data_IF_394243097089
#
_entry.id   IF_394243097089
#
_cell.length_a   1.000
_cell.length_b   1.000
_cell.length_c   1.000
_cell.angle_alpha   90.00
_cell.angle_beta   90.00
_cell.angle_gamma   90.00
#
_symmetry.space_group_name_H-M   'P 1'
#
loop_
_entity.id
_entity.type
_entity.pdbx_description
1 polymer ?
#
# COMPACT_ATOMS: atom_id res chain seq x y z
N UNK A 1 36.89 -4.53 -25.58
CA UNK A 1 37.25 -6.39 -25.05
C UNK A 1 35.81 -6.80 -25.74
N UNK A 2 35.63 -7.80 -26.36
CA UNK A 2 34.75 -8.68 -27.16
C UNK A 2 33.79 -9.82 -26.04
N UNK A 3 32.47 -10.05 -26.22
CA UNK A 3 32.07 -11.19 -25.58
C UNK A 3 33.18 -12.81 -26.39
N UNK A 4 32.89 -13.82 -25.42
CA UNK A 4 33.41 -14.79 -26.21
C UNK A 4 32.83 -15.04 -27.83
N UNK A 5 33.46 -15.87 -28.83
CA UNK A 5 33.03 -16.00 -29.88
C UNK A 5 31.60 -16.98 -29.34
N UNK A 6 31.71 -18.00 -28.55
CA UNK A 6 30.65 -19.32 -28.34
C UNK A 6 29.55 -18.58 -27.49
N UNK A 7 30.01 -17.59 -27.03
CA UNK A 7 28.83 -16.43 -25.85
C UNK A 7 27.83 -15.75 -26.76
N UNK A 8 28.86 -15.37 -27.81
CA UNK A 8 28.00 -14.16 -28.69
C UNK A 8 27.50 -15.05 -29.74
N UNK A 9 27.77 -16.07 -30.21
CA UNK A 9 26.99 -17.10 -31.30
C UNK A 9 25.60 -17.47 -30.68
N UNK A 10 25.97 -17.76 -29.44
CA UNK A 10 24.68 -18.78 -28.47
C UNK A 10 23.63 -17.42 -27.94
N UNK A 11 23.84 -16.46 -27.98
CA UNK A 11 23.30 -14.75 -27.59
C UNK A 11 22.46 -14.50 -29.01
N UNK A 12 23.26 -14.26 -29.93
CA UNK A 12 23.04 -14.04 -31.29
C UNK A 12 21.34 -15.04 -31.56
N UNK A 13 22.33 -16.44 -31.59
CA UNK A 13 20.95 -17.79 -31.67
C UNK A 13 19.64 -17.53 -30.89
N UNK A 14 19.98 -17.23 -29.68
CA UNK A 14 18.46 -17.08 -29.02
C UNK A 14 17.74 -16.13 -29.62
N UNK A 15 18.64 -14.67 -29.36
CA UNK A 15 18.04 -13.54 -29.80
C UNK A 15 17.26 -13.69 -31.24
N UNK A 16 17.60 -14.86 -31.99
CA UNK A 16 16.61 -14.79 -33.41
C UNK A 16 15.09 -15.35 -33.20
N UNK A 17 15.04 -16.16 -32.24
CA UNK A 17 13.52 -16.60 -31.34
C UNK A 17 12.71 -15.38 -30.70
N UNK A 18 11.31 -15.93 -31.09
CA UNK A 18 10.52 -14.37 -30.10
C UNK A 18 10.91 -14.81 -28.01
N UNK A 19 11.63 -14.00 -28.07
CA UNK A 19 11.51 -13.74 -26.35
C UNK A 19 10.62 -13.27 -25.64
N UNK A 20 10.15 -13.56 -24.84
CA UNK A 20 9.05 -12.82 -23.70
C UNK A 20 9.78 -12.26 -22.69
N UNK A 21 10.76 -12.73 -21.56
CA UNK A 21 11.25 -12.09 -20.92
C UNK A 21 12.97 -12.63 -20.68
N UNK A 22 13.96 -12.10 -20.40
CA UNK A 22 15.13 -12.27 -19.98
C UNK A 22 15.18 -12.23 -18.67
N UNK A 23 16.51 -13.22 -18.08
CA UNK A 23 16.47 -13.46 -16.37
C UNK A 23 18.38 -13.48 -16.44
N UNK A 24 18.94 -12.83 -15.94
CA UNK A 24 20.79 -12.93 -15.66
C UNK A 24 20.96 -13.29 -14.47
N UNK A 25 21.26 -14.44 -14.11
CA UNK A 25 21.91 -14.84 -13.14
C UNK A 25 23.01 -14.59 -12.61
N UNK A 26 24.10 -13.70 -12.33
CA UNK A 26 24.91 -13.31 -11.94
C UNK A 26 26.32 -13.77 -10.98
N UNK A 27 25.10 -14.53 -10.44
CA UNK A 27 26.37 -15.44 -9.30
C UNK A 27 26.79 -17.03 -10.27
N UNK A 28 25.52 -17.63 -11.20
CA UNK A 28 25.92 -18.91 -11.96
C UNK A 28 26.50 -18.47 -13.38
N UNK A 29 26.01 -16.72 -13.77
CA UNK A 29 26.51 -15.86 -14.81
C UNK A 29 25.94 -16.92 -16.10
N UNK A 30 24.66 -16.78 -16.10
CA UNK A 30 23.69 -18.00 -16.81
C UNK A 30 22.60 -16.61 -16.90
N UNK A 31 22.21 -16.84 -18.60
CA UNK A 31 21.25 -16.44 -19.29
C UNK A 31 20.15 -17.16 -19.19
N UNK A 32 18.84 -16.68 -18.54
CA UNK A 32 17.53 -17.56 -18.37
C UNK A 32 16.79 -16.61 -19.65
N UNK A 33 16.23 -17.08 -20.91
CA UNK A 33 15.08 -16.49 -21.16
C UNK A 33 13.82 -17.49 -21.41
N UNK A 34 12.60 -16.67 -21.40
CA UNK A 34 11.16 -17.38 -21.63
C UNK A 34 10.86 -17.00 -22.78
N UNK A 35 10.33 -17.87 -23.51
CA UNK A 35 9.74 -17.98 -24.91
C UNK A 35 8.17 -18.65 -24.79
N UNK A 36 7.52 -18.54 -25.59
CA UNK A 36 6.47 -19.14 -25.86
C UNK A 36 5.71 -20.47 -25.28
N UNK A 37 6.34 -21.44 -25.52
CA UNK A 37 6.56 -23.07 -25.24
C UNK A 37 7.84 -23.90 -23.94
N UNK A 38 8.46 -22.53 -24.22
CA UNK A 38 9.58 -23.48 -23.17
C UNK A 38 10.86 -22.31 -22.27
N UNK A 39 11.73 -22.42 -21.85
CA UNK A 39 12.81 -21.86 -20.96
C UNK A 39 14.20 -22.26 -22.14
N UNK A 40 14.84 -20.65 -22.76
CA UNK A 40 16.26 -21.29 -22.89
C UNK A 40 17.21 -20.84 -21.60
N UNK A 41 18.17 -21.72 -21.74
CA UNK A 41 19.17 -21.59 -21.09
C UNK A 41 20.67 -21.46 -21.29
N UNK A 42 22.00 -20.22 -21.40
CA UNK A 42 22.74 -20.27 -21.76
C UNK A 42 24.11 -19.80 -20.38
N UNK A 43 24.88 -21.01 -20.09
CA UNK A 43 25.89 -21.03 -19.48
C UNK A 43 26.60 -19.94 -20.06
N UNK A 44 27.62 -18.77 -19.41
CA UNK A 44 28.60 -17.69 -19.35
C UNK A 44 29.66 -18.19 -19.76
N UNK A 45 30.58 -18.39 -20.72
CA UNK A 45 31.82 -18.63 -20.47
C UNK A 45 33.02 -17.25 -20.60
N UNK A 46 33.08 -16.17 -19.33
CA UNK A 46 33.63 -15.12 -19.54
C UNK A 46 35.23 -14.69 -19.62
N UNK A 47 35.67 -14.17 -20.49
CA UNK A 47 36.74 -14.07 -21.02
C UNK A 47 37.36 -13.06 -20.50
N UNK A 48 36.75 -12.36 -19.24
CA UNK A 48 37.05 -10.98 -18.62
C UNK A 48 36.98 -11.55 -17.75
N UNK A 49 37.03 -9.99 -16.30
CA UNK A 49 36.13 -9.98 -15.23
C UNK A 49 34.81 -10.29 -15.65
N UNK A 50 33.69 -10.60 -14.42
CA UNK A 50 32.27 -11.33 -14.64
C UNK A 50 31.30 -9.79 -14.96
N UNK A 51 31.85 -9.17 -13.54
CA UNK A 51 30.99 -7.67 -13.57
C UNK A 51 30.84 -6.85 -15.22
N UNK A 52 32.40 -6.84 -15.75
CA UNK A 52 32.74 -6.49 -17.37
C UNK A 52 31.51 -7.31 -18.78
N UNK A 53 32.25 -8.43 -18.14
CA UNK A 53 31.28 -9.32 -19.15
C UNK A 53 30.10 -9.52 -19.19
N UNK A 54 29.21 -9.53 -18.17
CA UNK A 54 27.52 -9.46 -17.60
C UNK A 54 26.93 -7.98 -18.18
N UNK A 55 28.08 -6.84 -17.90
CA UNK A 55 27.81 -5.44 -19.16
C UNK A 55 27.50 -5.04 -20.15
N UNK A 56 28.69 -6.28 -21.38
CA UNK A 56 28.74 -6.30 -22.38
C UNK A 56 27.22 -7.18 -22.87
N UNK A 57 26.65 -8.47 -21.61
CA UNK A 57 25.86 -9.19 -22.59
C UNK A 57 24.72 -8.60 -22.45
N UNK A 58 24.64 -7.74 -21.20
CA UNK A 58 23.28 -6.61 -21.23
C UNK A 58 23.15 -5.55 -22.16
N UNK A 59 24.26 -4.95 -22.66
CA UNK A 59 24.47 -4.19 -23.66
C UNK A 59 24.40 -5.14 -25.42
N UNK A 60 24.87 -6.37 -25.67
CA UNK A 60 23.99 -6.89 -26.25
C UNK A 60 22.23 -7.44 -26.49
N UNK A 61 21.65 -7.92 -25.18
CA UNK A 61 20.23 -7.53 -25.39
C UNK A 61 19.78 -6.57 -25.48
N UNK A 62 20.43 -5.37 -24.70
CA UNK A 62 19.45 -3.90 -24.83
C UNK A 62 19.81 -3.50 -26.44
N UNK A 63 20.65 -3.46 -26.88
CA UNK A 63 21.05 -3.34 -28.55
C UNK A 63 19.84 -4.21 -29.65
N UNK A 64 19.84 -5.51 -28.96
CA UNK A 64 18.53 -6.16 -29.95
C UNK A 64 17.25 -5.91 -29.33
N UNK A 65 16.73 -5.54 -28.27
CA UNK A 65 15.53 -4.80 -27.68
C UNK A 65 15.02 -3.99 -27.57
N UNK A 66 16.20 -2.32 -28.52
CA UNK A 66 15.91 -1.62 -28.43
C UNK A 66 15.92 -0.92 -29.86
N UNK A 67 16.85 -1.65 -30.32
CA UNK A 67 17.52 -0.67 -31.75
C UNK A 67 18.14 0.19 -31.57
N UNK A 68 18.83 0.45 -30.78
CA UNK A 68 19.78 1.79 -30.89
C UNK A 68 21.06 1.48 -30.54
N UNK A 69 21.78 2.00 -32.03
CA UNK A 69 23.28 1.98 -31.98
C UNK A 69 24.10 2.69 -30.92
N UNK A 70 24.45 2.81 -29.59
CA UNK A 70 25.05 3.13 -28.61
C UNK A 70 24.87 3.58 -27.51
N UNK A 71 23.93 3.10 -27.02
CA UNK A 71 23.34 3.33 -25.79
C UNK A 71 22.98 2.03 -24.75
N UNK A 72 23.60 1.32 -23.84
CA UNK A 72 23.08 0.82 -22.56
C UNK A 72 22.66 1.75 -21.90
N UNK A 73 21.31 2.04 -21.54
CA UNK A 73 20.81 3.08 -20.40
C UNK A 73 21.72 2.62 -19.05
N UNK A 74 22.33 3.43 -18.98
CA UNK A 74 23.34 3.28 -18.03
C UNK A 74 22.00 3.90 -16.57
N UNK A 75 21.02 4.36 -16.83
CA UNK A 75 20.14 4.84 -16.22
C UNK A 75 18.96 4.53 -16.38
N UNK A 76 18.27 3.57 -16.49
CA UNK A 76 16.58 3.12 -16.49
C UNK A 76 15.80 4.52 -15.46
N UNK A 77 16.49 4.55 -14.32
CA UNK A 77 15.98 5.66 -13.76
C UNK A 77 15.54 6.98 -14.78
N UNK A 78 16.40 7.34 -15.70
CA UNK A 78 16.22 9.06 -16.18
C UNK A 78 15.01 8.44 -17.17
N UNK A 79 14.97 7.05 -18.09
CA UNK A 79 14.06 6.43 -19.41
C UNK A 79 12.97 6.59 -18.48
N UNK A 80 12.77 6.13 -17.14
CA UNK A 80 11.21 6.17 -16.78
C UNK A 80 10.93 7.40 -16.48
N UNK A 81 11.73 8.38 -16.45
CA UNK A 81 11.25 10.02 -16.25
C UNK A 81 10.87 10.62 -17.65
N UNK A 82 11.59 10.59 -18.68
CA UNK A 82 11.58 11.31 -19.65
C UNK A 82 10.09 10.84 -20.89
N UNK A 83 9.22 10.21 -20.28
CA UNK A 83 7.64 10.19 -20.54
C UNK A 83 7.36 9.59 -21.82
N UNK A 84 8.42 9.38 -23.00
CA UNK A 84 8.35 8.96 -23.88
C UNK A 84 7.91 7.42 -24.65
N UNK A 85 7.91 6.53 -23.33
CA UNK A 85 7.60 4.89 -23.70
C UNK A 85 6.43 5.04 -22.89
N UNK A 86 4.80 5.36 -23.03
CA UNK A 86 3.66 5.15 -22.43
C UNK A 86 3.52 3.82 -22.81
N UNK A 87 3.48 2.51 -22.02
CA UNK A 87 2.76 1.00 -22.26
C UNK A 87 3.40 -0.13 -23.31
N UNK A 88 4.04 0.75 -25.07
CA UNK A 88 4.27 0.36 -25.60
C UNK A 88 4.90 -0.42 -25.81
N UNK A 89 6.19 -0.31 -24.59
CA UNK A 89 7.58 -1.45 -24.66
C UNK A 89 8.02 -1.39 -23.33
N UNK A 90 7.27 -1.95 -22.84
CA UNK A 90 6.81 -2.88 -21.38
C UNK A 90 7.66 -4.49 -21.92
N UNK A 91 7.13 -4.77 -22.65
CA UNK A 91 7.59 -6.07 -23.03
C UNK A 91 9.37 -6.13 -23.35
N UNK A 92 9.89 -5.12 -24.11
CA UNK A 92 11.17 -4.88 -24.44
C UNK A 92 11.79 -4.19 -22.98
N UNK A 93 11.41 -3.51 -22.46
CA UNK A 93 12.59 -3.65 -20.81
C UNK A 93 12.43 -4.98 -19.90
N UNK A 94 11.08 -6.28 -20.29
CA UNK A 94 11.85 -7.63 -19.70
C UNK A 94 12.79 -8.18 -20.31
N UNK A 95 13.27 -7.74 -21.95
CA UNK A 95 14.52 -8.47 -22.61
C UNK A 95 15.84 -8.30 -22.41
N UNK A 96 16.23 -6.90 -21.34
CA UNK A 96 17.27 -6.18 -21.08
C UNK A 96 18.21 -7.06 -20.07
N UNK A 97 17.37 -8.14 -19.70
CA UNK A 97 18.37 -9.00 -18.62
C UNK A 97 18.76 -8.25 -17.24
N UNK A 98 17.98 -7.22 -16.96
CA UNK A 98 17.95 -5.66 -15.77
C UNK A 98 17.17 -6.22 -15.02
N UNK A 99 17.49 -5.89 -13.71
CA UNK A 99 16.18 -6.07 -12.55
C UNK A 99 15.71 -4.89 -12.18
N UNK A 100 16.46 -3.92 -12.18
CA UNK A 100 15.65 -2.40 -12.40
C UNK A 100 14.74 -2.38 -13.36
N UNK A 101 14.79 -2.86 -14.55
CA UNK A 101 13.49 -3.02 -16.06
C UNK A 101 12.73 -3.54 -15.66
N UNK A 102 12.64 -4.66 -14.95
CA UNK A 102 11.96 -5.97 -13.96
C UNK A 102 10.70 -5.06 -13.05
N UNK A 103 11.59 -4.03 -12.17
CA UNK A 103 10.89 -3.34 -11.06
C UNK A 103 10.42 -2.21 -11.68
N UNK A 104 10.74 -1.76 -12.64
CA UNK A 104 9.95 -0.55 -13.32
C UNK A 104 8.81 -0.87 -14.39
N UNK A 105 9.05 -2.01 -15.10
CA UNK A 105 7.97 -3.03 -15.30
C UNK A 105 6.25 -3.30 -14.52
N UNK A 106 7.15 -3.68 -13.23
CA UNK A 106 5.77 -4.23 -12.37
C UNK A 106 6.02 -3.26 -12.06
N UNK A 107 6.14 -1.62 -11.40
CA UNK A 107 5.48 -0.16 -11.35
C UNK A 107 4.82 0.21 -12.26
N UNK A 108 4.86 -0.16 -13.62
CA UNK A 108 4.06 0.61 -14.64
C UNK A 108 2.87 0.66 -14.60
N UNK A 109 2.13 1.95 -15.47
CA UNK A 109 0.55 2.22 -15.11
C UNK A 109 -0.30 1.16 -16.05
N UNK A 110 0.68 1.23 -17.52
CA UNK A 110 0.15 0.08 -18.31
C UNK A 110 0.23 -1.71 -18.29
N UNK A 111 1.08 -2.07 -16.97
CA UNK A 111 1.12 -3.36 -16.58
C UNK A 111 -0.19 -4.34 -16.61
N UNK A 112 -0.40 -5.38 -17.68
CA UNK A 112 -0.99 -6.39 -17.88
C UNK A 112 -0.93 -7.73 -17.09
N UNK A 113 -2.24 -8.69 -16.93
CA UNK A 113 -1.45 -9.51 -16.01
C UNK A 113 -0.76 -10.63 -16.87
N UNK A 114 -0.61 -10.43 -18.35
CA UNK A 114 0.32 -11.17 -19.08
C UNK A 114 1.60 -10.51 -18.99
N UNK A 115 2.18 -9.27 -18.87
CA UNK A 115 3.27 -8.38 -18.77
C UNK A 115 3.45 -9.00 -17.34
N UNK A 116 2.82 -8.95 -16.32
CA UNK A 116 2.96 -9.15 -14.85
C UNK A 116 3.50 -10.69 -14.70
N UNK A 117 3.02 -11.41 -15.78
CA UNK A 117 3.10 -13.81 -15.75
C UNK A 117 5.00 -13.35 -15.76
N UNK A 118 5.67 -12.52 -16.63
CA UNK A 118 6.71 -12.34 -17.65
C UNK A 118 7.61 -11.89 -16.59
N UNK A 119 7.08 -10.27 -15.83
CA UNK A 119 7.88 -9.90 -15.07
C UNK A 119 8.33 -10.88 -13.87
N UNK A 120 7.28 -11.44 -13.13
CA UNK A 120 7.21 -12.35 -11.97
C UNK A 120 8.44 -13.51 -12.34
N UNK A 121 8.31 -14.13 -13.79
CA UNK A 121 9.17 -15.23 -14.19
C UNK A 121 10.68 -14.90 -14.19
N UNK A 122 10.81 -13.88 -14.56
CA UNK A 122 11.84 -12.99 -14.37
C UNK A 122 12.42 -12.61 -13.01
N UNK A 123 11.74 -12.02 -11.85
CA UNK A 123 12.33 -11.69 -10.33
C UNK A 123 11.07 -11.70 -9.51
N UNK A 124 11.50 -12.99 -9.39
CA UNK A 124 10.12 -13.28 -8.33
C UNK A 124 10.33 -13.24 -6.98
N UNK A 125 9.99 -12.08 -6.08
CA UNK A 125 10.13 -11.32 -5.05
C UNK A 125 8.91 -10.80 -4.53
N UNK A 126 9.24 -10.19 -3.04
CA UNK A 126 7.98 -9.72 -2.57
C UNK A 126 7.80 -8.52 -2.92
N UNK A 127 8.42 -8.05 -2.79
CA UNK A 127 8.55 -6.15 -3.79
C UNK A 127 8.04 -6.27 -5.09
N UNK A 128 8.26 -6.63 -5.80
CA UNK A 128 8.27 -6.89 -7.45
C UNK A 128 6.72 -7.72 -7.04
N UNK A 129 6.35 -7.94 -6.41
CA UNK A 129 4.56 -8.86 -6.19
C UNK A 129 3.72 -7.66 -6.02
N UNK A 130 4.15 -6.65 -4.70
CA UNK A 130 3.60 -5.87 -3.95
C UNK A 130 3.15 -4.85 -4.84
N UNK A 131 4.51 -4.27 -5.77
CA UNK A 131 4.33 -3.18 -6.76
C UNK A 131 3.32 -4.23 -8.04
N UNK A 132 3.22 -5.38 -8.65
CA UNK A 132 2.12 -5.93 -9.25
C UNK A 132 0.68 -5.88 -8.94
N UNK A 133 0.68 -6.03 -7.59
CA UNK A 133 -0.54 -6.27 -6.82
C UNK A 133 -1.63 -4.28 -6.38
N UNK A 134 -0.80 -3.11 -6.55
CA UNK A 134 -1.18 -1.78 -6.44
C UNK A 134 -1.97 -1.91 -7.85
N UNK A 135 -1.87 -2.67 -9.20
CA UNK A 135 -2.43 -2.70 -10.90
C UNK A 135 -3.72 -3.79 -10.26
N UNK A 136 -4.81 -2.82 -10.70
CA UNK A 136 -6.14 -3.59 -11.12
C UNK A 136 -6.41 -4.38 -11.56
N UNK A 137 -5.85 -4.20 -13.02
CA UNK A 137 -5.27 -5.59 -13.79
C UNK A 137 -4.58 -6.57 -13.91
N UNK A 138 -3.84 -6.51 -12.73
CA UNK A 138 -2.86 -7.75 -12.26
C UNK A 138 -3.95 -8.71 -10.87
N UNK A 139 -4.72 -7.42 -10.01
CA UNK A 139 -5.70 -8.17 -9.19
C UNK A 139 -6.90 -8.55 -9.56
N UNK A 140 -7.44 -8.44 -10.76
CA UNK A 140 -8.50 -8.83 -11.61
C UNK A 140 -8.57 -9.92 -12.45
N UNK A 141 -6.76 -10.23 -12.55
CA UNK A 141 -6.08 -10.96 -13.70
C UNK A 141 -5.52 -12.52 -12.91
N UNK A 142 -5.20 -13.77 -13.68
CA UNK A 142 -4.67 -15.01 -12.89
C UNK A 142 -3.80 -14.28 -11.65
N UNK A 143 -2.83 -13.64 -11.93
CA UNK A 143 -1.83 -13.27 -11.52
C UNK A 143 -1.74 -12.94 -10.18
N UNK A 144 -3.04 -11.83 -9.94
CA UNK A 144 -3.14 -11.54 -8.50
C UNK A 144 -3.37 -12.49 -7.53
N UNK A 145 -4.14 -13.75 -7.77
CA UNK A 145 -3.87 -14.80 -6.60
C UNK A 145 -2.54 -15.80 -6.53
N UNK A 146 -1.51 -15.89 -7.56
CA UNK A 146 -0.62 -16.18 -7.41
C UNK A 146 0.39 -15.25 -6.71
N UNK A 147 0.72 -14.22 -7.04
CA UNK A 147 1.19 -13.03 -6.33
C UNK A 147 0.84 -13.22 -4.71
N UNK A 148 -0.37 -12.73 -4.40
CA UNK A 148 -1.14 -13.34 -3.25
C UNK A 148 -0.74 -13.99 -2.27
N UNK A 149 -0.51 -15.20 -2.98
CA UNK A 149 -0.09 -16.39 -2.29
C UNK A 149 0.63 -16.76 -1.71
N UNK A 150 2.14 -16.37 -2.83
CA UNK A 150 3.35 -16.22 -2.69
C UNK A 150 3.97 -14.86 -1.36
N UNK A 151 2.86 -13.78 -1.62
CA UNK A 151 3.01 -13.05 0.07
C UNK A 151 2.70 -13.39 0.88
N UNK A 152 1.17 -13.89 1.21
CA UNK A 152 0.97 -14.64 2.09
C UNK A 152 2.28 -15.72 3.29
N UNK A 153 2.23 -16.44 2.27
CA UNK A 153 3.27 -17.80 2.84
C UNK A 153 4.60 -16.52 3.12
N UNK A 154 5.45 -15.79 2.37
CA UNK A 154 6.36 -14.92 2.86
C UNK A 154 6.49 -14.08 4.16
N UNK A 155 5.11 -13.45 4.32
CA UNK A 155 4.39 -12.16 5.27
C UNK A 155 5.28 -12.77 6.74
N UNK A 156 5.28 -14.07 7.48
CA UNK A 156 5.85 -14.46 8.31
C UNK A 156 7.43 -13.63 8.84
N UNK A 157 8.14 -14.05 7.24
CA UNK A 157 9.70 -13.47 7.40
C UNK A 157 9.95 -12.05 7.56
N UNK A 158 8.71 -11.34 7.07
CA UNK A 158 8.81 -9.87 6.47
C UNK A 158 9.30 -9.42 7.94
N UNK A 159 10.24 -8.49 7.74
CA UNK A 159 10.97 -7.74 8.63
C UNK A 159 10.14 -6.02 9.19
N UNK A 160 10.18 -5.95 7.80
CA UNK A 160 10.57 -4.24 8.30
C UNK A 160 8.73 -3.63 7.56
N UNK A 161 8.63 -3.13 8.86
CA UNK A 161 7.13 -2.60 9.14
C UNK A 161 6.35 -2.29 8.37
N UNK A 162 6.47 -1.08 7.31
CA UNK A 162 5.66 -0.67 5.98
C UNK A 162 5.69 -1.83 5.47
N UNK A 163 6.57 -2.41 4.53
CA UNK A 163 6.32 -3.90 4.11
C UNK A 163 5.14 -4.60 4.22
N UNK A 164 5.22 -5.17 6.04
CA UNK A 164 4.17 -6.06 6.44
C UNK A 164 2.84 -4.97 6.13
N UNK A 165 2.59 -3.97 6.97
CA UNK A 165 1.14 -3.31 6.64
C UNK A 165 1.00 -3.50 5.50
N UNK A 166 1.83 -2.88 3.55
CA UNK A 166 1.74 -2.65 2.59
C UNK A 166 1.16 -4.20 1.94
N UNK A 167 1.91 -5.24 2.36
CA UNK A 167 1.65 -7.03 2.04
C UNK A 167 0.20 -6.86 2.57
N UNK A 168 -0.20 -6.90 3.85
CA UNK A 168 -1.24 -7.35 4.20
C UNK A 168 -2.49 -6.48 3.13
N UNK A 169 -2.64 -5.10 3.19
CA UNK A 169 -3.18 -4.48 2.61
C UNK A 169 -3.77 -4.87 1.09
N UNK A 170 -2.49 -5.60 0.73
CA UNK A 170 -2.37 -5.80 -0.74
C UNK A 170 -3.55 -7.07 -0.83
N UNK A 171 -2.93 -8.25 -0.04
CA UNK A 171 -3.93 -9.25 0.18
C UNK A 171 -4.89 -9.77 0.20
N UNK A 172 -5.36 -8.33 0.64
CA UNK A 172 -7.21 -8.39 1.49
C UNK A 172 -7.76 -7.82 -0.11
N UNK A 173 -7.18 -7.31 -0.66
CA UNK A 173 -8.22 -6.78 -1.93
C UNK A 173 -9.29 -7.59 -2.18
N UNK A 174 -10.38 -7.49 -3.01
CA UNK A 174 -11.08 -8.74 -2.99
C UNK A 174 -11.24 -9.74 -4.04
N UNK A 175 -11.16 -11.12 -3.50
CA UNK A 175 -11.24 -12.06 -4.45
C UNK A 175 -9.71 -12.77 -4.31
N UNK A 176 -8.60 -12.49 -3.56
CA UNK A 176 -7.11 -12.65 -3.75
C UNK A 176 -7.00 -13.85 -3.09
N UNK A 177 -7.87 -13.34 -1.73
CA UNK A 177 -7.54 -14.69 -0.46
C UNK A 177 -9.13 -15.20 -0.05
N UNK A 178 -8.66 -16.34 0.54
CA UNK A 178 -10.04 -16.72 0.66
C UNK A 178 -10.63 -16.59 2.53
N UNK A 179 -11.66 -16.73 2.78
CA UNK A 179 -11.78 -15.93 4.48
C UNK A 179 -11.34 -16.88 5.76
N UNK A 180 -10.30 -18.40 5.38
CA UNK A 180 -9.71 -18.91 5.84
C UNK A 180 -7.96 -18.39 6.45
N UNK A 181 -7.76 -17.83 5.00
CA UNK A 181 -6.32 -17.14 5.34
C UNK A 181 -6.42 -16.16 5.39
N UNK A 182 -7.82 -15.18 5.69
CA UNK A 182 -7.96 -13.88 6.15
C UNK A 182 -8.05 -14.33 7.34
N UNK A 183 -8.78 -14.70 7.84
CA UNK A 183 -8.63 -15.21 9.63
C UNK A 183 -7.47 -15.37 10.03
N UNK A 184 -6.80 -16.52 9.50
CA UNK A 184 -5.63 -16.87 9.94
C UNK A 184 -4.49 -15.59 10.05
N UNK A 185 -4.61 -14.85 9.61
CA UNK A 185 -3.81 -13.25 9.00
C UNK A 185 -4.19 -12.56 10.62
N UNK A 186 -5.54 -12.25 10.02
CA UNK A 186 -6.01 -11.32 11.47
C UNK A 186 -5.61 -12.30 13.03
N UNK A 187 -5.89 -13.73 13.48
CA UNK A 187 -5.25 -14.03 14.67
C UNK A 187 -4.37 -13.66 14.99
N UNK A 188 -2.87 -13.80 13.72
CA UNK A 188 -1.50 -13.36 14.14
C UNK A 188 -0.95 -11.74 14.50
N UNK A 189 -2.02 -11.26 13.94
CA UNK A 189 -2.39 -9.17 14.03
C UNK A 189 -2.02 -9.58 16.23
N UNK A 190 -2.40 -10.26 16.85
CA UNK A 190 -2.58 -10.14 18.06
C UNK A 190 -1.12 -9.97 18.94
N UNK A 191 -0.33 -10.95 18.31
CA UNK A 191 1.36 -10.30 18.88
C UNK A 191 2.04 -9.31 17.58
N UNK A 192 1.19 -8.90 16.53
CA UNK A 192 2.00 -7.99 15.62
C UNK A 192 1.05 -6.97 15.23
N UNK A 193 1.13 -5.89 15.74
CA UNK A 193 0.24 -4.49 15.91
C UNK A 193 0.83 -3.93 14.17
N UNK A 194 1.48 -4.06 13.28
CA UNK A 194 1.58 -3.97 11.85
C UNK A 194 0.46 -4.69 11.19
N UNK A 195 -0.06 -5.79 11.12
CA UNK A 195 -1.08 -6.11 10.38
C UNK A 195 -2.31 -5.86 10.59
N UNK A 196 -2.54 -5.76 12.23
CA UNK A 196 -4.16 -4.95 12.27
C UNK A 196 -4.01 -3.16 11.58
N UNK A 197 -2.58 -2.78 11.45
CA UNK A 197 -2.74 -1.22 10.94
C UNK A 197 -3.24 -1.89 8.99
N UNK A 198 -2.46 -3.13 8.42
CA UNK A 198 -3.10 -3.63 7.24
C UNK A 198 -4.60 -3.53 6.95
N UNK A 199 -4.97 -4.80 7.44
CA UNK A 199 -6.30 -4.56 7.66
C UNK A 199 -7.01 -3.34 7.97
N UNK A 200 -7.01 -2.44 9.31
CA UNK A 200 -7.53 -0.67 8.69
C UNK A 200 -7.43 0.04 7.78
N UNK A 201 -6.43 -0.38 6.67
CA UNK A 201 -6.05 0.11 5.68
C UNK A 201 -6.63 -0.34 4.39
N UNK A 202 -7.21 -1.55 4.56
CA UNK A 202 -7.85 -1.87 3.24
C UNK A 202 -9.11 -2.74 3.62
N UNK A 203 -9.01 -2.90 4.40
CA UNK A 203 -11.16 -3.68 5.14
C UNK A 203 -11.40 -2.58 6.07
N UNK A 204 -11.50 -1.30 6.57
CA UNK A 204 -11.92 -0.73 7.52
C UNK A 204 -13.39 -1.05 8.37
N UNK A 205 -13.86 -1.16 6.99
CA UNK A 205 -15.59 -1.21 7.32
C UNK A 205 -16.00 -3.15 7.79
N UNK A 206 -15.06 -3.78 7.29
CA UNK A 206 -15.31 -5.35 7.52
C UNK A 206 -14.13 -6.03 8.15
N UNK A 207 -14.17 -5.48 9.39
CA UNK A 207 -12.73 -5.89 10.47
C UNK A 207 -13.39 -7.47 10.92
N UNK A 208 -12.35 -8.27 11.10
CA UNK A 208 -12.57 -9.37 11.75
C UNK A 208 -13.07 -9.35 13.32
N UNK A 209 -13.79 -10.24 13.78
CA UNK A 209 -14.11 -9.80 15.07
C UNK A 209 -15.28 -8.73 15.69
N UNK A 210 -16.32 -8.71 14.80
CA UNK A 210 -16.97 -7.10 14.87
C UNK A 210 -17.68 -7.07 16.26
N UNK A 211 -17.55 -5.82 16.88
CA UNK A 211 -18.28 -5.39 17.91
C UNK A 211 -19.34 -4.90 18.09
N UNK A 212 -20.39 -4.50 18.59
CA UNK A 212 -21.53 -4.36 18.61
C UNK A 212 -21.67 -2.99 18.19
N UNK A 213 -22.52 -2.67 17.85
CA UNK A 213 -22.86 -1.21 17.52
C UNK A 213 -22.82 -0.48 18.80
N UNK A 214 -23.08 1.12 18.53
CA UNK A 214 -23.05 1.85 19.90
C UNK A 214 -23.97 1.99 20.98
N UNK A 215 -23.54 1.45 22.08
CA UNK A 215 -24.73 1.30 23.01
C UNK A 215 -25.76 2.70 23.35
N UNK A 216 -26.81 2.42 23.25
CA UNK A 216 -27.80 3.71 23.35
C UNK A 216 -28.23 4.43 22.16
N UNK A 217 -27.68 4.28 20.92
CA UNK A 217 -26.94 4.88 19.75
C UNK A 217 -28.63 4.29 18.70
N UNK A 218 -29.68 3.39 19.25
CA UNK A 218 -30.44 2.82 18.26
C UNK A 218 -31.53 3.83 17.48
N UNK A 219 -31.86 5.04 18.50
CA UNK A 219 -32.85 6.17 17.73
C UNK A 219 -32.65 6.85 17.17
N UNK A 220 -30.84 7.59 17.30
CA UNK A 220 -30.31 8.28 17.07
C UNK A 220 -29.86 7.52 15.07
N UNK A 221 -29.84 6.18 15.22
CA UNK A 221 -29.57 6.10 14.05
C UNK A 221 -30.26 5.80 13.18
N UNK A 222 -31.57 5.65 13.73
CA UNK A 222 -33.28 5.70 12.85
C UNK A 222 -33.45 6.64 12.47
N UNK A 223 -32.84 7.90 12.97
CA UNK A 223 -33.07 9.37 12.40
C UNK A 223 -32.31 9.31 11.46
N UNK A 224 -31.12 9.15 11.61
CA UNK A 224 -29.89 9.38 10.78
C UNK A 224 -30.19 8.83 9.12
N UNK A 225 -30.23 7.38 9.69
CA UNK A 225 -30.97 6.73 8.26
C UNK A 225 -31.50 7.19 7.45
N UNK A 226 -32.69 8.40 7.76
CA UNK A 226 -33.52 9.20 7.26
C UNK A 226 -32.44 10.70 5.98
N UNK A 227 -31.74 10.82 6.59
CA UNK A 227 -30.28 12.03 6.35
C UNK A 227 -29.32 11.32 5.10
N UNK A 228 -28.95 9.93 5.57
CA UNK A 228 -27.63 9.52 4.73
C UNK A 228 -27.70 9.87 3.12
N UNK A 229 -29.26 9.47 2.85
CA UNK A 229 -28.93 9.77 1.30
C UNK A 229 -28.83 11.15 0.70
N UNK A 230 -28.92 11.89 1.50
CA UNK A 230 -28.48 14.04 1.30
C UNK A 230 -27.46 14.33 2.01
N UNK A 231 -27.23 14.01 3.10
CA UNK A 231 -26.03 14.07 4.46
C UNK A 231 -25.11 13.76 4.71
N UNK A 232 -23.69 13.54 4.09
CA UNK A 232 -22.77 13.02 4.22
C UNK A 232 -22.08 12.77 5.36
N UNK A 233 -22.36 13.88 6.21
CA UNK A 233 -22.13 13.56 7.87
C UNK A 233 -22.93 12.94 8.38
N UNK A 234 -23.98 13.08 7.87
CA UNK A 234 -25.41 12.00 8.80
C UNK A 234 -24.65 10.55 8.28
N UNK A 235 -24.39 10.32 7.09
CA UNK A 235 -23.85 8.78 6.39
C UNK A 235 -22.53 8.25 7.39
N UNK A 236 -21.57 9.53 7.43
CA UNK A 236 -20.32 8.82 8.45
C UNK A 236 -20.74 8.34 9.43
N UNK A 237 -21.94 9.49 10.65
CA UNK A 237 -21.70 9.00 11.78
C UNK A 237 -22.57 8.33 11.91
N UNK A 238 -23.62 7.59 11.06
CA UNK A 238 -24.78 6.62 11.09
C UNK A 238 -23.53 5.03 11.12
N UNK A 239 -22.44 5.11 10.37
CA UNK A 239 -21.57 4.34 10.21
C UNK A 239 -20.70 4.25 11.43
N UNK A 240 -20.02 5.18 11.75
CA UNK A 240 -19.27 5.09 13.29
C UNK A 240 -20.04 4.66 14.53
N UNK A 241 -21.49 4.62 14.34
CA UNK A 241 -22.38 4.44 15.27
C UNK A 241 -22.57 2.89 14.76
N UNK A 242 -22.44 2.45 14.25
CA UNK A 242 -22.38 1.15 13.95
C UNK A 242 -21.70 -0.15 14.04
N UNK A 243 -21.95 -1.65 13.87
CA UNK A 243 -20.81 -2.21 14.30
C UNK A 243 -19.52 -2.35 13.71
N UNK A 244 -19.25 -2.06 12.41
CA UNK A 244 -18.52 -1.87 11.70
C UNK A 244 -17.61 -0.41 12.47
N UNK A 245 -18.25 0.67 12.84
CA UNK A 245 -17.53 1.99 13.10
C UNK A 245 -16.83 1.56 14.33
N UNK A 246 -17.84 0.92 15.23
CA UNK A 246 -17.11 0.61 16.54
C UNK A 246 -16.19 -0.25 16.30
N UNK A 247 -15.76 -1.29 15.61
CA UNK A 247 -14.77 -1.96 15.42
C UNK A 247 -13.55 -1.20 15.08
N UNK A 248 -13.63 -0.39 14.03
CA UNK A 248 -12.92 0.73 13.49
C UNK A 248 -12.31 1.21 14.48
N UNK A 249 -13.04 1.87 15.51
CA UNK A 249 -12.64 2.82 16.65
C UNK A 249 -11.84 2.00 17.75
N UNK A 250 -12.43 1.14 18.09
CA UNK A 250 -11.57 -0.01 19.25
C UNK A 250 -10.66 -0.43 18.67
N UNK A 251 -9.94 -0.95 17.54
CA UNK A 251 -9.03 -1.38 17.00
C UNK A 251 -7.85 0.14 16.71
N UNK A 252 -8.28 1.01 15.99
CA UNK A 252 -7.54 2.31 16.09
C UNK A 252 -7.32 2.59 17.38
N UNK A 253 -8.09 2.72 18.02
CA UNK A 253 -7.67 3.32 19.59
C UNK A 253 -6.57 1.97 20.12
N UNK A 254 -6.19 0.84 19.83
CA UNK A 254 -5.91 -0.28 20.78
C UNK A 254 -4.38 0.41 19.83
N UNK A 255 -4.36 0.58 18.27
CA UNK A 255 -2.82 0.93 17.87
C UNK A 255 -2.63 1.69 18.64
N UNK A 256 -3.00 3.01 18.53
CA UNK A 256 -2.82 4.35 19.38
C UNK A 256 -2.30 3.92 20.36
N UNK A 257 -2.41 3.17 21.46
CA UNK A 257 -2.03 3.41 22.78
C UNK A 257 -0.91 2.78 22.64
N UNK A 258 0.04 1.50 21.39
CA UNK A 258 0.94 0.69 21.13
C UNK A 258 1.42 1.11 19.68
N UNK A 259 2.03 2.15 19.84
CA UNK A 259 2.80 2.53 18.80
C UNK A 259 3.84 1.96 18.54
N UNK A 260 4.68 1.39 17.69
CA UNK A 260 5.47 0.69 17.37
C UNK A 260 7.02 1.00 16.87
N UNK A 261 6.73 2.07 15.79
CA UNK A 261 7.83 2.89 15.39
C UNK A 261 7.44 4.10 14.76
N UNK A 262 7.96 5.07 14.12
CA UNK A 262 7.56 6.17 13.68
C UNK A 262 7.16 6.06 12.63
N UNK A 263 7.28 5.14 11.89
CA UNK A 263 6.86 5.11 10.25
C UNK A 263 5.43 5.00 10.49
N UNK A 264 5.41 3.51 11.65
CA UNK A 264 3.92 2.98 11.62
C UNK A 264 2.65 3.85 12.60
N UNK A 265 3.37 4.89 12.79
CA UNK A 265 2.43 6.09 13.59
C UNK A 265 1.82 6.69 12.86
N UNK A 266 2.77 7.13 11.71
CA UNK A 266 2.63 8.02 10.14
C UNK A 266 1.26 7.56 9.65
N UNK A 267 1.26 6.23 9.18
CA UNK A 267 0.52 5.35 8.63
C UNK A 267 -0.83 5.35 9.66
N UNK A 268 -0.47 5.42 10.72
CA UNK A 268 -2.20 5.00 11.90
C UNK A 268 -2.84 6.23 11.47
N UNK A 269 -2.32 7.07 11.71
CA UNK A 269 -2.64 8.99 11.45
C UNK A 269 -3.10 8.84 10.47
N UNK A 270 -2.56 8.68 9.21
CA UNK A 270 -3.54 8.66 7.75
C UNK A 270 -4.46 7.99 7.90
N UNK A 271 -4.50 6.42 7.92
CA UNK A 271 -5.39 5.72 7.63
C UNK A 271 -6.76 6.21 8.66
N UNK A 272 -6.68 6.62 9.88
CA UNK A 272 -7.54 7.28 10.30
C UNK A 272 -8.25 8.23 9.95
N UNK A 273 -7.38 9.79 9.04
CA UNK A 273 -7.87 10.37 8.51
C UNK A 273 -8.81 10.36 7.48
N UNK A 274 -7.94 9.29 6.46
CA UNK A 274 -8.69 8.55 5.75
C UNK A 274 -10.35 8.18 5.66
N UNK A 275 -10.15 7.53 6.57
CA UNK A 275 -11.29 6.54 7.39
C UNK A 275 -12.35 7.92 7.17
N UNK A 276 -12.40 9.29 8.32
CA UNK A 276 -13.25 10.21 8.51
C UNK A 276 -13.16 11.55 7.11
N UNK A 277 -12.50 10.82 6.38
CA UNK A 277 -12.22 12.25 5.15
C UNK A 277 -13.26 12.59 4.61
N UNK A 278 -14.69 11.74 4.48
CA UNK A 278 -15.92 12.33 4.43
C UNK A 278 -16.28 13.41 5.35
N UNK A 279 -16.00 13.64 6.40
CA UNK A 279 -15.99 14.77 7.30
C UNK A 279 -15.31 15.66 7.31
N UNK A 280 -13.94 15.87 6.85
CA UNK A 280 -12.80 16.77 6.94
C UNK A 280 -13.54 18.08 6.13
N UNK A 281 -13.04 19.36 6.85
CA UNK A 281 -13.62 20.54 6.48
C UNK A 281 -12.12 21.47 6.56
N UNK A 282 -12.18 22.32 5.29
CA UNK A 282 -11.10 23.12 5.12
C UNK A 282 -9.54 22.08 4.63
N UNK A 283 -8.31 22.85 5.12
CA UNK A 283 -7.03 22.44 5.09
C UNK A 283 -6.54 21.48 5.88
N UNK A 284 -5.68 20.48 6.44
CA UNK A 284 -5.96 19.21 6.93
C UNK A 284 -4.62 20.33 8.24
N UNK A 285 -4.89 20.24 9.37
CA UNK A 285 -4.32 20.72 10.66
C UNK A 285 -3.46 20.23 11.02
N UNK A 286 -1.89 20.72 11.57
CA UNK A 286 -1.07 20.75 11.84
C UNK A 286 -0.78 20.25 13.42
N UNK A 287 -1.71 20.74 13.95
CA UNK A 287 -1.97 20.06 15.13
C UNK A 287 -3.90 19.95 15.75
N UNK A 288 -3.56 18.61 16.75
CA UNK A 288 -5.02 18.53 16.95
C UNK A 288 -5.86 19.18 17.88
N UNK A 289 -5.24 20.71 18.38
CA UNK A 289 -6.49 21.45 19.07
C UNK A 289 -6.86 22.62 18.52
N UNK A 290 -6.37 23.03 17.19
CA UNK A 290 -6.63 23.44 15.94
C UNK A 290 -7.76 22.67 15.64
N UNK A 291 -7.50 21.90 15.20
CA UNK A 291 -8.54 20.99 14.71
C UNK A 291 -9.67 20.58 15.39
N UNK A 292 -9.81 20.51 16.81
CA UNK A 292 -10.81 20.39 17.27
C UNK A 292 -11.56 21.65 17.48
N UNK A 293 -10.65 23.10 17.26
CA UNK A 293 -11.38 24.59 17.74
C UNK A 293 -11.98 24.26 16.35
N UNK A 294 -11.54 24.35 15.36
CA UNK A 294 -12.34 24.29 13.74
C UNK A 294 -13.13 23.28 13.79
N UNK A 295 -13.45 22.24 14.23
CA UNK A 295 -14.88 21.24 14.83
C UNK A 295 -16.12 21.98 15.24
N UNK A 296 -15.39 22.83 16.78
CA UNK A 296 -16.43 23.57 17.33
C UNK A 296 -16.81 24.88 17.03
N UNK A 297 -16.05 25.53 16.01
CA UNK A 297 -16.26 26.55 14.93
C UNK A 297 -17.30 26.31 13.91
N UNK A 298 -17.24 25.23 13.11
CA UNK A 298 -17.93 24.52 12.37
C UNK A 298 -19.02 24.55 12.52
N UNK A 299 -19.25 23.37 13.88
CA UNK A 299 -20.69 23.10 14.18
C UNK A 299 -21.61 24.18 14.84
N UNK A 300 -20.61 25.20 15.29
CA UNK A 300 -21.42 26.45 16.15
C UNK A 300 -22.04 27.06 14.87
N UNK A 301 -21.59 27.71 13.87
CA UNK A 301 -22.08 28.36 12.39
C UNK A 301 -22.99 27.81 12.11
N UNK A 302 -23.39 26.41 11.53
CA UNK A 302 -24.38 25.67 11.56
C UNK A 302 -24.77 25.63 10.36
N UNK A 303 -24.03 26.21 9.57
CA UNK A 303 -24.34 26.14 8.28
C UNK A 303 -24.27 24.28 7.31
N UNK A 304 -25.21 24.31 5.85
CA UNK A 304 -25.63 23.45 5.12
C UNK A 304 -25.70 22.18 5.89
N UNK A 305 -25.39 21.03 5.48
CA UNK A 305 -25.84 19.79 6.08
C UNK A 305 -24.92 19.33 7.24
N UNK A 306 -24.19 20.49 7.89
CA UNK A 306 -24.22 19.77 9.41
C UNK A 306 -25.15 20.82 10.21
N UNK A 307 -25.50 21.41 9.70
CA UNK A 307 -26.76 22.47 10.66
C UNK A 307 -28.07 21.48 10.39
N UNK A 308 -28.35 20.81 9.73
CA UNK A 308 -29.69 19.64 9.61
C UNK A 308 -29.16 18.42 10.27
N UNK A 309 -28.10 17.88 10.33
CA UNK A 309 -27.76 16.71 11.25
C UNK A 309 -28.07 17.00 12.64
N UNK A 310 -27.36 18.15 13.00
CA UNK A 310 -27.67 18.59 14.22
C UNK A 310 -29.14 19.17 15.19
N UNK A 311 -29.60 19.55 13.63
CA UNK A 311 -31.20 19.35 14.00
C UNK A 311 -31.81 18.26 14.26
N UNK A 312 -31.00 17.25 13.57
CA UNK A 312 -31.99 16.10 13.86
C UNK A 312 -31.83 15.60 15.00
N UNK A 313 -30.33 15.60 15.43
CA UNK A 313 -30.25 14.72 16.55
C UNK A 313 -29.15 15.56 17.25
N UNK A 314 -29.53 16.68 17.81
CA UNK A 314 -28.96 17.60 18.69
C UNK A 314 -28.07 17.17 20.08
N UNK A 315 -28.47 15.94 20.53
CA UNK A 315 -27.99 15.05 21.49
C UNK A 315 -26.51 14.23 21.32
N UNK A 316 -26.12 14.20 19.88
CA UNK A 316 -24.75 13.83 19.31
C UNK A 316 -23.94 15.04 19.22
N UNK A 317 -24.24 16.30 19.67
CA UNK A 317 -23.38 17.46 19.24
C UNK A 317 -21.70 16.96 19.27
N UNK A 318 -21.29 15.81 20.31
CA UNK A 318 -19.82 15.59 21.12
C UNK A 318 -19.56 15.09 20.24
N UNK A 319 -20.36 14.17 19.30
CA UNK A 319 -20.10 12.88 18.27
C UNK A 319 -19.52 13.58 17.52
N UNK A 320 -20.24 14.55 16.68
CA UNK A 320 -20.45 15.48 15.22
C UNK A 320 -18.77 15.85 15.29
N UNK A 321 -18.25 16.69 16.29
CA UNK A 321 -17.03 17.51 16.72
C UNK A 321 -15.96 16.66 17.08
N UNK A 322 -16.00 15.15 17.35
CA UNK A 322 -15.37 14.33 17.62
C UNK A 322 -14.91 13.72 16.14
N UNK A 323 -16.07 13.60 15.37
CA UNK A 323 -16.09 12.90 13.93
C UNK A 323 -15.16 14.32 12.98
N UNK A 324 -15.51 15.67 13.18
CA UNK A 324 -15.01 16.67 12.31
C UNK A 324 -13.45 16.50 13.09
N UNK A 325 -13.19 16.47 13.83
CA UNK A 325 -11.95 16.73 14.40
C UNK A 325 -11.10 15.87 14.00
N UNK A 326 -11.60 14.37 14.15
CA UNK A 326 -10.71 13.34 13.96
C UNK A 326 -10.31 13.61 12.26
N UNK A 327 -11.15 14.00 11.14
CA UNK A 327 -10.86 14.14 10.20
C UNK A 327 -9.72 14.67 9.33
N UNK A 328 -8.93 15.61 10.42
CA UNK A 328 -8.20 15.95 10.45
C UNK A 328 -6.53 15.26 10.90
N UNK A 329 -7.06 14.01 11.22
CA UNK A 329 -5.82 13.06 11.58
C UNK A 329 -4.86 13.07 9.94
N UNK A 330 -3.80 13.20 10.32
CA UNK A 330 -2.43 12.75 9.30
C UNK A 330 -1.38 12.74 9.82
N UNK A 331 -0.14 12.20 9.30
CA UNK A 331 0.90 12.14 9.87
C UNK A 331 1.44 13.34 9.92
N UNK A 332 0.97 14.67 9.77
CA UNK A 332 1.11 16.12 10.08
C UNK A 332 1.22 16.29 11.44
N UNK A 333 0.42 15.87 12.27
CA UNK A 333 -0.33 15.73 13.82
C UNK A 333 1.02 14.96 14.43
N UNK A 334 2.00 14.22 13.74
CA UNK A 334 2.89 13.89 14.45
C UNK A 334 4.47 14.30 14.24
N UNK A 335 4.42 14.82 13.05
CA UNK A 335 5.61 15.28 12.44
C UNK A 335 6.46 16.32 13.41
N UNK A 336 5.51 17.15 14.24
CA UNK A 336 7.03 17.79 15.22
C UNK A 336 7.32 17.26 16.48
N UNK A 337 6.97 15.93 16.39
CA UNK A 337 7.38 15.04 17.14
C UNK A 337 8.60 14.35 17.07
N UNK A 338 7.70 13.54 15.50
CA UNK A 338 8.80 12.68 14.76
C UNK A 338 9.75 13.68 14.36
N UNK A 339 9.90 14.02 13.93
CA UNK A 339 10.94 14.97 13.42
C UNK A 339 12.47 15.39 14.28
N UNK A 340 12.07 15.39 15.30
CA UNK A 340 12.99 15.80 16.73
C UNK A 340 13.06 14.73 17.69
N UNK A 341 12.62 13.50 17.29
CA UNK A 341 13.04 12.25 18.06
C UNK A 341 13.88 10.84 17.20
N UNK A 342 14.95 10.33 17.48
CA UNK A 342 14.95 8.59 17.29
C UNK A 342 14.29 7.85 18.59
N UNK A 343 13.71 8.28 18.92
CA UNK A 343 13.08 7.05 20.24
C UNK A 343 11.96 6.31 19.48
N UNK A 344 12.42 5.20 20.42
CA UNK A 344 11.22 3.68 19.61
C UNK A 344 10.80 3.09 21.02
N UNK A 345 9.83 2.29 20.90
CA UNK A 345 9.19 1.81 21.70
C UNK A 345 8.26 2.24 23.16
N UNK A 346 8.55 2.23 24.29
CA UNK A 346 8.13 3.39 25.35
C UNK A 346 8.43 4.71 25.47
N UNK A 347 9.70 5.17 25.01
CA UNK A 347 9.67 6.36 25.30
C UNK A 347 9.33 6.97 23.90
N UNK A 348 9.15 7.06 22.91
CA UNK A 348 8.26 7.29 21.31
C UNK A 348 6.64 7.15 21.73
N UNK A 349 6.48 6.44 22.81
CA UNK A 349 4.87 6.60 23.20
C UNK A 349 4.71 7.73 23.99
N UNK A 350 5.89 8.06 25.13
CA UNK A 350 5.40 8.71 26.14
C UNK A 350 5.86 10.71 25.29
N UNK A 351 6.18 10.24 24.29
CA UNK A 351 6.56 11.45 23.62
C UNK A 351 5.68 12.25 22.61
N UNK A 352 4.87 11.10 22.39
CA UNK A 352 3.32 10.69 21.04
C UNK A 352 2.28 11.46 22.08
N UNK A 353 2.57 11.06 23.28
CA UNK A 353 1.00 11.06 24.18
C UNK A 353 0.40 12.45 23.99
N UNK A 354 1.08 13.36 23.68
CA UNK A 354 0.36 14.73 24.03
C UNK A 354 -0.54 15.04 22.47
N UNK A 355 -0.01 14.33 21.53
CA UNK A 355 -0.38 14.11 20.76
C UNK A 355 -1.42 12.93 20.41
N UNK A 356 -1.37 11.99 20.95
CA UNK A 356 -2.35 10.86 20.85
C UNK A 356 -3.26 10.80 22.00
N UNK A 357 -3.19 11.39 23.47
CA UNK A 357 -4.17 11.28 24.20
C UNK A 357 -5.68 12.23 23.20
N UNK A 358 -5.19 13.40 22.91
CA UNK A 358 -6.64 13.79 22.44
C UNK A 358 -7.35 13.02 21.31
N UNK A 359 -6.54 12.19 20.74
CA UNK A 359 -7.24 11.38 19.55
C UNK A 359 -7.69 10.64 20.45
N UNK A 360 -7.40 9.52 21.29
CA UNK A 360 -8.43 8.95 22.20
C UNK A 360 -9.11 9.30 22.86
N UNK A 361 -9.58 10.51 23.21
CA UNK A 361 -10.48 11.30 24.01
C UNK A 361 -11.27 11.32 23.18
N UNK A 362 -11.13 12.03 21.68
CA UNK A 362 -12.51 11.89 20.76
C UNK A 362 -12.90 10.50 20.15
N UNK A 363 -11.98 9.86 20.14
CA UNK A 363 -12.66 8.36 19.74
C UNK A 363 -13.45 7.71 20.93
N UNK A 364 -12.93 8.20 21.73
CA UNK A 364 -14.00 7.47 23.32
C UNK A 364 -15.22 8.33 23.38
N UNK A 365 -15.33 9.64 23.07
CA UNK A 365 -16.41 10.36 22.66
C UNK A 365 -17.69 9.52 21.88
N UNK A 366 -16.86 8.96 20.57
CA UNK A 366 -17.49 8.52 19.64
C UNK A 366 -18.03 6.92 19.80
N UNK A 367 -17.03 5.89 20.56
CA UNK A 367 -17.67 4.82 21.55
C UNK A 367 -18.74 5.39 22.70
N UNK A 368 -18.97 6.28 22.78
CA UNK A 368 -20.30 6.65 23.98
C UNK A 368 -19.26 6.17 25.43
N UNK A 369 -18.52 6.91 25.64
CA UNK A 369 -17.07 6.62 26.89
C UNK A 369 -16.71 7.75 27.36
N UNK A 370 -16.98 9.22 26.40
CA UNK A 370 -16.61 10.26 26.92
C UNK A 370 -16.92 11.08 27.64
#
# INVERSE_FOLDING_TARGET
MQLSSEDLLRLNVLLAHELQAVRVDEQTLTVYALTADDEARIPLNPNCRPEQYLRRVRETLSNHALGSPGGYPVFLQRWTRMGQARDAQLEKLLLLGESEAVVAVAGAPGLTDEIARRAWWAMPTADVARRMLEREAVVQGNMGKVLAEYLVEHLPFETESLSVITTVRLVLQPGLIDDATRTRIWARSTSRNTYRLGFLAAVPDDLPAPLPARPGSDEARAVLASLTARNTFAALLAKLLDSAGQTFLAVSAEQMQHPLDKDTVAVLLDVVGNYFEPARCGEIETDFAGALARAETTTSAGGSEIGELLSAVPELKREVVAMLALAHCSEALATPVLARTSATGSLLRRKLEPTIAPLLAQIAVLQGRG
#
